data_IF_503511479443
#
_entry.id   IF_503511479443
#
_cell.length_a   1.000
_cell.length_b   1.000
_cell.length_c   1.000
_cell.angle_alpha   90.00
_cell.angle_beta   90.00
_cell.angle_gamma   90.00
#
_symmetry.space_group_name_H-M   'P 1'
#
loop_
_entity.id
_entity.type
_entity.pdbx_description
1 polymer ?
#
# COMPACT_ATOMS: atom_id res chain seq x y z
N UNK A 1 -37.93 -19.61 -19.91
CA UNK A 1 -37.14 -19.77 -20.71
C UNK A 1 -36.04 -18.31 -19.94
N UNK A 2 -37.17 -17.13 -19.68
CA UNK A 2 -36.15 -15.88 -19.12
C UNK A 2 -35.72 -16.21 -17.94
N UNK A 3 -36.10 -17.04 -16.90
CA UNK A 3 -35.95 -17.44 -15.66
C UNK A 3 -34.20 -18.04 -15.30
N UNK A 4 -34.54 -19.07 -16.47
CA UNK A 4 -32.76 -19.51 -16.04
C UNK A 4 -32.08 -19.06 -16.55
N UNK A 5 -31.99 -18.15 -17.43
CA UNK A 5 -30.42 -17.00 -17.94
C UNK A 5 -30.36 -15.98 -16.68
N UNK A 6 -31.52 -15.47 -15.98
CA UNK A 6 -31.29 -14.79 -14.71
C UNK A 6 -30.53 -15.27 -13.62
N UNK A 7 -31.07 -16.40 -13.34
CA UNK A 7 -29.88 -17.33 -12.38
C UNK A 7 -28.23 -18.45 -13.13
N UNK A 8 -28.25 -18.27 -14.12
CA UNK A 8 -26.91 -18.58 -14.73
C UNK A 8 -26.11 -17.24 -14.35
N UNK A 9 -26.61 -16.16 -14.73
CA UNK A 9 -25.93 -14.67 -15.27
C UNK A 9 -25.59 -14.47 -13.72
N UNK A 10 -26.37 -15.05 -12.09
CA UNK A 10 -25.87 -14.65 -10.87
C UNK A 10 -24.89 -15.75 -9.79
N UNK A 11 -24.90 -16.92 -10.61
CA UNK A 11 -23.94 -18.29 -10.37
C UNK A 11 -22.10 -17.61 -11.31
N UNK A 12 -21.93 -16.43 -11.90
CA UNK A 12 -20.66 -16.36 -12.49
C UNK A 12 -20.27 -15.27 -11.97
N UNK A 13 -20.65 -14.85 -10.49
CA UNK A 13 -20.55 -12.94 -9.86
C UNK A 13 -19.13 -13.92 -8.79
N UNK A 14 -19.05 -14.92 -8.65
CA UNK A 14 -18.57 -15.70 -6.88
C UNK A 14 -16.88 -15.96 -7.15
N UNK A 15 -16.19 -16.29 -8.65
CA UNK A 15 -14.62 -16.66 -8.88
C UNK A 15 -13.98 -15.15 -8.06
N UNK A 16 -14.09 -14.99 -7.10
CA UNK A 16 -13.47 -13.65 -6.38
C UNK A 16 -11.56 -15.11 -6.38
N UNK A 17 -11.15 -14.92 -7.25
CA UNK A 17 -9.37 -15.37 -7.24
C UNK A 17 -8.55 -14.94 -6.00
N UNK A 18 -8.78 -15.18 -5.07
CA UNK A 18 -7.42 -14.64 -4.26
C UNK A 18 -6.49 -14.54 -4.97
N UNK A 19 -5.61 -13.18 -4.33
CA UNK A 19 -4.46 -12.63 -5.20
C UNK A 19 -2.99 -13.57 -3.98
N UNK A 20 -3.06 -14.77 -4.83
CA UNK A 20 -1.68 -14.81 -3.86
C UNK A 20 -0.13 -14.62 -4.67
N UNK A 21 1.11 -14.18 -3.73
CA UNK A 21 2.35 -13.92 -3.81
C UNK A 21 3.28 -14.26 -2.93
N UNK A 22 4.34 -14.33 -3.70
CA UNK A 22 5.40 -14.82 -2.88
C UNK A 22 6.49 -13.82 -3.03
N UNK A 23 7.27 -13.20 -1.99
CA UNK A 23 8.30 -12.55 -2.48
C UNK A 23 9.45 -13.37 -1.77
N UNK A 24 10.52 -13.64 -2.73
CA UNK A 24 11.49 -14.13 -2.54
C UNK A 24 13.08 -13.78 -3.47
N UNK A 25 13.78 -14.11 -1.50
CA UNK A 25 15.15 -14.23 -2.35
C UNK A 25 16.18 -12.83 -1.58
N UNK A 26 14.91 -11.88 -1.04
CA UNK A 26 15.57 -10.40 -0.38
C UNK A 26 16.26 -10.84 0.97
N UNK A 27 16.39 -9.98 1.59
CA UNK A 27 16.53 -9.77 3.30
C UNK A 27 15.51 -9.63 3.77
N UNK A 28 14.95 -10.03 4.60
CA UNK A 28 13.13 -9.49 5.47
C UNK A 28 14.38 -8.78 6.84
N UNK A 29 13.90 -7.45 6.82
CA UNK A 29 14.21 -6.71 7.78
C UNK A 29 12.50 -6.47 9.17
N UNK A 30 12.15 -6.88 9.69
CA UNK A 30 11.08 -7.00 10.52
C UNK A 30 10.21 -5.59 11.04
N UNK A 31 11.35 -4.69 11.55
CA UNK A 31 11.13 -3.44 12.10
C UNK A 31 11.01 -3.60 13.77
N UNK A 32 11.32 -4.87 14.51
CA UNK A 32 10.46 -5.24 15.84
C UNK A 32 12.59 -5.08 15.94
N UNK A 33 13.49 -5.35 15.43
CA UNK A 33 14.83 -5.49 15.96
C UNK A 33 15.36 -6.78 16.13
N UNK A 34 14.69 -7.49 15.60
CA UNK A 34 14.93 -9.01 15.47
C UNK A 34 16.45 -9.27 14.29
N UNK A 35 16.80 -10.24 14.65
CA UNK A 35 18.09 -10.62 13.05
C UNK A 35 17.36 -10.18 12.12
N UNK A 36 18.01 -10.03 10.79
CA UNK A 36 17.43 -10.02 9.68
C UNK A 36 17.22 -11.59 8.77
N UNK A 37 16.28 -11.81 8.23
CA UNK A 37 16.09 -13.17 7.53
C UNK A 37 16.78 -12.80 6.20
N UNK A 38 18.00 -13.67 5.77
CA UNK A 38 18.35 -13.57 4.12
C UNK A 38 17.52 -14.65 4.08
N UNK A 39 17.63 -14.71 1.91
CA UNK A 39 16.95 -15.42 1.38
C UNK A 39 15.45 -15.60 2.05
N UNK A 40 14.88 -14.67 1.95
CA UNK A 40 13.28 -14.60 2.86
C UNK A 40 12.51 -14.56 2.07
N UNK A 41 11.59 -15.52 2.21
CA UNK A 41 10.22 -15.74 1.60
C UNK A 41 8.77 -15.19 2.17
N UNK A 42 8.07 -14.54 2.06
CA UNK A 42 7.19 -14.20 2.49
C UNK A 42 5.96 -14.78 1.44
N UNK A 43 4.95 -14.96 2.07
CA UNK A 43 4.01 -15.79 1.33
C UNK A 43 2.51 -14.71 1.87
N UNK A 44 2.12 -13.88 0.63
CA UNK A 44 0.96 -13.01 0.75
C UNK A 44 -0.15 -13.74 0.30
N UNK A 45 -1.62 -13.80 0.93
CA UNK A 45 -2.94 -14.06 0.37
C UNK A 45 -4.16 -12.76 0.63
N UNK A 46 -4.48 -12.17 -0.60
CA UNK A 46 -4.96 -10.99 -0.41
C UNK A 46 -4.36 -10.03 -0.15
N UNK A 47 -4.62 -9.41 1.17
CA UNK A 47 -4.07 -8.25 1.93
C UNK A 47 -2.88 -9.17 3.11
N UNK A 48 -3.41 -10.12 3.23
CA UNK A 48 -3.00 -11.04 4.52
C UNK A 48 -1.13 -11.73 3.92
N UNK A 49 -0.35 -11.36 5.56
CA UNK A 49 0.39 -11.99 5.08
C UNK A 49 0.36 -13.66 5.89
N UNK A 50 0.83 -14.89 5.18
CA UNK A 50 0.29 -16.39 5.91
C UNK A 50 1.77 -16.96 6.51
N UNK A 51 2.66 -16.28 6.14
CA UNK A 51 3.53 -17.30 6.49
C UNK A 51 5.21 -16.24 5.98
N UNK A 52 6.31 -16.66 7.14
CA UNK A 52 7.40 -16.05 6.88
C UNK A 52 8.76 -16.90 7.22
N UNK A 53 9.62 -17.02 6.08
CA UNK A 53 10.86 -18.10 6.52
C UNK A 53 11.86 -17.39 5.14
N UNK A 54 12.47 -18.54 4.81
CA UNK A 54 13.81 -18.58 4.20
C UNK A 54 13.15 -19.51 3.07
N UNK A 55 13.75 -19.87 2.00
CA UNK A 55 13.45 -20.21 0.51
C UNK A 55 14.36 -22.03 0.64
N UNK A 56 14.88 -21.78 2.11
CA UNK A 56 15.26 -23.43 2.03
C UNK A 56 13.98 -24.59 3.72
N UNK A 57 12.76 -23.30 3.87
CA UNK A 57 11.98 -23.93 5.15
C UNK A 57 10.66 -23.68 4.42
N UNK A 58 10.66 -22.93 3.35
CA UNK A 58 9.11 -22.60 2.94
C UNK A 58 9.34 -23.38 1.76
N UNK A 59 7.98 -24.01 0.86
CA UNK A 59 8.06 -25.28 -0.39
C UNK A 59 6.49 -23.93 -0.63
N UNK A 60 6.75 -23.04 -1.67
CA UNK A 60 6.09 -22.24 -2.29
C UNK A 60 5.00 -23.13 -3.47
N UNK A 61 3.79 -22.84 -2.98
CA UNK A 61 2.81 -23.19 -3.93
C UNK A 61 2.52 -23.08 -5.72
N UNK A 62 2.59 -23.75 -6.62
CA UNK A 62 2.89 -23.17 -7.81
C UNK A 62 1.66 -21.97 -8.68
N UNK A 63 0.28 -22.29 -7.23
CA UNK A 63 -0.06 -20.85 -7.39
C UNK A 63 -0.17 -19.44 -6.83
N UNK A 64 1.04 -19.27 -6.62
CA UNK A 64 1.66 -17.92 -6.01
C UNK A 64 2.46 -17.62 -7.06
N UNK A 65 2.27 -16.12 -7.41
CA UNK A 65 3.13 -15.31 -8.21
C UNK A 65 4.43 -15.23 -7.55
N UNK A 66 5.06 -15.03 -7.76
CA UNK A 66 6.73 -15.01 -7.52
C UNK A 66 7.04 -13.75 -7.76
N UNK A 67 7.89 -12.87 -6.75
CA UNK A 67 8.32 -11.71 -7.38
C UNK A 67 9.34 -11.87 -6.55
N UNK A 68 10.47 -11.86 -7.31
CA UNK A 68 11.77 -11.71 -7.11
C UNK A 68 12.35 -10.58 -6.06
N UNK A 69 13.18 -11.10 -4.93
CA UNK A 69 13.81 -9.33 -3.99
C UNK A 69 14.97 -9.74 -3.76
N UNK A 70 15.55 -10.66 -5.23
CA UNK A 70 16.86 -10.90 -4.60
C UNK A 70 17.62 -9.41 -4.78
N UNK A 71 18.55 -9.54 -3.75
CA UNK A 71 19.58 -8.23 -3.60
C UNK A 71 18.80 -7.33 -2.95
N UNK A 72 17.38 -7.26 -2.58
CA UNK A 72 16.48 -6.21 -2.41
C UNK A 72 16.76 -6.25 -0.50
N UNK A 73 16.63 -4.98 0.34
CA UNK A 73 15.97 -5.33 1.56
C UNK A 73 14.36 -5.17 1.73
N UNK A 74 13.76 -6.35 2.21
CA UNK A 74 12.03 -6.07 2.50
C UNK A 74 11.91 -5.62 3.69
N UNK A 75 10.99 -4.81 3.67
CA UNK A 75 10.49 -4.09 4.97
C UNK A 75 9.04 -3.97 5.12
N UNK A 76 8.63 -3.68 6.51
CA UNK A 76 7.24 -2.81 6.59
C UNK A 76 7.25 -1.64 5.98
N UNK A 77 6.14 -1.15 5.47
CA UNK A 77 6.15 0.34 5.18
C UNK A 77 6.45 1.20 6.10
N UNK A 78 7.07 2.13 5.92
CA UNK A 78 7.41 3.71 6.71
C UNK A 78 6.47 3.95 7.10
N UNK A 79 6.25 4.43 8.45
CA UNK A 79 5.12 5.27 8.81
C UNK A 79 5.98 6.67 9.12
N UNK A 80 4.97 7.68 8.41
CA UNK A 80 5.14 9.18 8.77
C UNK A 80 4.54 9.71 10.21
N UNK A 81 4.63 10.04 11.09
CA UNK A 81 3.81 10.50 12.07
C UNK A 81 3.32 11.89 12.04
N UNK A 82 4.06 12.60 11.19
CA UNK A 82 3.81 14.10 10.96
C UNK A 82 3.65 14.88 9.77
N UNK A 83 2.81 15.06 9.00
CA UNK A 83 3.02 15.07 7.86
C UNK A 83 2.00 16.75 7.26
N UNK A 84 2.00 16.95 6.61
CA UNK A 84 1.27 18.35 6.17
C UNK A 84 0.66 18.12 4.68
N UNK A 85 0.15 17.28 4.16
CA UNK A 85 -0.38 16.74 2.94
C UNK A 85 -0.61 18.08 1.98
N UNK A 86 -1.25 19.26 2.42
CA UNK A 86 -1.40 20.22 1.97
C UNK A 86 -0.36 21.00 1.85
N UNK A 87 0.72 21.17 2.11
CA UNK A 87 1.81 21.73 2.28
C UNK A 87 3.00 21.58 1.19
N UNK A 88 3.20 22.61 0.23
CA UNK A 88 4.70 21.78 -0.40
C UNK A 88 5.49 22.98 -0.12
N UNK A 89 6.63 22.66 -0.44
CA UNK A 89 8.08 23.82 -0.26
C UNK A 89 7.75 24.92 -0.69
N UNK A 90 7.27 26.02 -0.29
CA UNK A 90 6.65 27.16 -0.88
C UNK A 90 7.48 28.24 0.22
N UNK A 91 8.18 29.72 -0.43
CA UNK A 91 8.60 30.36 0.13
C UNK A 91 7.37 31.38 0.91
N UNK A 92 6.08 31.67 0.91
CA UNK A 92 5.02 32.52 1.38
C UNK A 92 4.01 31.14 1.31
N UNK A 93 3.87 30.65 2.75
CA UNK A 93 2.43 30.51 3.12
C UNK A 93 1.36 31.25 3.26
N UNK A 94 0.94 32.37 3.39
CA UNK A 94 0.37 32.80 3.44
C UNK A 94 -0.96 33.06 1.63
N UNK A 95 0.12 33.43 0.91
CA UNK A 95 -0.24 33.24 -0.20
C UNK A 95 -0.58 31.48 -0.99
N UNK A 96 0.08 31.00 -0.58
CA UNK A 96 -0.64 29.64 -0.56
C UNK A 96 -1.81 29.21 -0.14
N UNK A 97 -2.11 29.32 1.37
CA UNK A 97 -3.53 29.32 1.79
C UNK A 97 -4.31 30.09 1.04
N UNK A 98 -4.25 31.20 0.60
CA UNK A 98 -5.18 31.96 0.04
C UNK A 98 -5.40 31.52 -1.26
N UNK A 99 -4.10 31.14 -2.38
CA UNK A 99 -4.44 31.03 -3.69
C UNK A 99 -4.64 29.36 -3.85
N UNK A 100 -4.21 28.54 -3.11
CA UNK A 100 -4.36 27.15 -3.43
C UNK A 100 -5.69 25.80 -2.99
N UNK A 101 -6.73 26.77 -1.55
CA UNK A 101 -7.33 26.08 -1.13
C UNK A 101 -8.14 24.85 -1.93
N UNK A 102 -9.02 25.37 -3.14
CA UNK A 102 -9.70 24.90 -4.04
C UNK A 102 -8.39 23.59 -5.00
N UNK A 103 -7.64 23.71 -4.56
CA UNK A 103 -6.96 22.35 -5.35
C UNK A 103 -6.59 21.44 -3.91
N UNK A 104 -6.55 21.41 -3.22
CA UNK A 104 -6.06 20.64 -1.55
C UNK A 104 -6.74 19.20 -2.01
N UNK A 105 -8.05 19.25 -2.30
CA UNK A 105 -8.35 17.93 -2.30
C UNK A 105 -7.95 17.31 -3.25
N UNK A 106 -8.11 17.61 -4.51
CA UNK A 106 -8.27 16.84 -6.29
C UNK A 106 -6.68 17.05 -6.73
N UNK A 107 -5.76 18.14 -6.04
CA UNK A 107 -4.71 17.70 -7.29
C UNK A 107 -3.56 17.47 -5.67
N UNK A 108 -3.20 18.87 -4.76
CA UNK A 108 -1.94 19.14 -3.86
C UNK A 108 -2.01 17.86 -2.97
N UNK A 109 -2.79 17.10 -2.22
CA UNK A 109 -2.83 16.39 -1.24
C UNK A 109 -2.83 14.94 -2.11
N UNK A 110 -3.24 14.90 -2.79
CA UNK A 110 -3.05 13.50 -3.41
C UNK A 110 -1.87 13.55 -3.55
N UNK A 111 -1.39 14.81 -5.15
CA UNK A 111 0.35 14.37 -4.98
C UNK A 111 1.44 14.28 -3.70
N UNK A 112 0.90 15.11 -3.00
CA UNK A 112 1.79 14.39 -1.49
C UNK A 112 1.99 13.09 -0.81
N UNK A 113 0.48 12.73 -1.26
CA UNK A 113 0.29 11.27 -0.93
C UNK A 113 1.19 10.45 -1.27
N UNK A 114 0.77 10.53 -2.89
CA UNK A 114 1.77 9.81 -3.95
C UNK A 114 3.42 10.03 -3.64
N UNK A 115 3.94 11.31 -3.52
CA UNK A 115 5.40 11.19 -3.21
C UNK A 115 5.42 10.37 -1.53
N UNK A 116 4.94 10.50 -0.52
CA UNK A 116 5.15 9.64 0.11
C UNK A 116 5.28 8.24 -0.01
N UNK A 117 3.91 7.82 -0.87
CA UNK A 117 4.23 6.44 -1.08
C UNK A 117 5.28 6.28 -2.38
N UNK A 118 5.50 6.57 -3.05
CA UNK A 118 6.96 6.20 -3.76
C UNK A 118 8.20 6.51 -2.59
N UNK A 119 8.04 6.98 -1.98
CA UNK A 119 9.63 7.04 -0.84
C UNK A 119 9.28 5.96 0.22
N UNK A 120 7.98 4.88 -0.29
CA UNK A 120 8.45 4.33 1.00
C UNK A 120 7.24 4.43 2.22
N UNK A 121 6.81 5.52 2.65
CA UNK A 121 5.53 5.48 3.47
C UNK A 121 4.16 5.13 3.28
N UNK A 122 3.59 4.37 4.10
CA UNK A 122 2.34 3.51 3.32
C UNK A 122 1.36 4.19 4.54
N UNK A 123 2.04 4.98 5.81
CA UNK A 123 1.02 5.47 6.41
C UNK A 123 1.58 6.58 6.83
N UNK A 124 0.55 7.80 6.84
CA UNK A 124 0.87 9.18 7.40
C UNK A 124 -0.22 9.29 8.85
N UNK A 125 0.37 10.12 9.01
CA UNK A 125 -0.84 11.30 10.53
C UNK A 125 -0.72 12.49 9.74
N UNK A 126 -1.39 13.51 9.02
CA UNK A 126 -2.15 14.37 8.67
C UNK A 126 -1.99 15.24 10.31
N UNK A 127 -1.74 16.50 10.42
CA UNK A 127 -1.60 17.19 11.53
C UNK A 127 -2.07 18.28 11.56
N UNK A 128 -2.33 18.75 10.33
CA UNK A 128 -2.50 20.28 10.24
C UNK A 128 -3.53 20.55 8.60
N UNK A 129 -3.98 19.68 8.27
CA UNK A 129 -4.49 19.35 6.78
C UNK A 129 -5.89 19.85 7.24
N UNK A 130 -6.81 20.41 6.31
CA UNK A 130 -8.38 20.84 6.66
C UNK A 130 -9.23 20.06 6.37
N UNK A 131 -10.12 19.44 7.85
CA UNK A 131 -10.72 18.25 8.11
C UNK A 131 -11.19 17.73 7.22
N UNK A 132 -11.96 17.77 6.16
CA UNK A 132 -12.88 17.53 5.14
C UNK A 132 -12.57 16.97 3.89
N UNK A 133 -11.29 17.89 3.51
CA UNK A 133 -10.59 17.18 2.18
C UNK A 133 -9.27 16.11 2.83
N UNK A 134 -8.91 16.42 4.04
CA UNK A 134 -7.98 15.13 4.48
C UNK A 134 -8.96 13.77 4.22
N UNK A 135 -10.19 13.35 4.81
CA UNK A 135 -10.95 12.70 4.78
C UNK A 135 -11.04 12.40 3.46
N UNK A 136 -11.47 13.17 2.87
CA UNK A 136 -11.60 13.14 1.18
C UNK A 136 -11.17 12.28 0.19
N UNK A 137 -9.53 12.75 0.94
CA UNK A 137 -8.15 12.42 0.07
C UNK A 137 -8.14 10.87 0.92
N UNK A 138 -8.31 10.43 2.02
CA UNK A 138 -8.10 9.40 2.84
C UNK A 138 -8.92 8.47 1.92
N UNK A 139 -10.21 8.62 1.96
CA UNK A 139 -11.18 7.81 1.22
C UNK A 139 -11.46 7.70 0.01
N UNK A 140 -9.98 7.77 -0.89
CA UNK A 140 -10.21 7.97 -2.13
C UNK A 140 -9.63 6.40 -2.82
#
# INVERSE_FOLDING_TARGET
MKNILLYTSLMISFFSFSQKKALVGGTLIDGYGNVPIHDSVILIEDETIIEVGTTSTIEISSDYEIISTEGMSVMPGLWDMHVHLMINGHSDYDYWDKTYPKLFKDVIMPSSAHQLLMAGVTSARDLGGPLDESIAVRDK
#
